data_IF_354844283800
#
_entry.id   IF_354844283800
#
_cell.length_a   1.000
_cell.length_b   1.000
_cell.length_c   1.000
_cell.angle_alpha   90.00
_cell.angle_beta   90.00
_cell.angle_gamma   90.00
#
_symmetry.space_group_name_H-M   'P 1'
#
loop_
_entity.id
_entity.type
_entity.pdbx_description
1 polymer ?
#
# COMPACT_ATOMS: atom_id res chain seq x y z
N UNK A 1 7.06 16.09 68.05
CA UNK A 1 6.80 15.60 66.14
C UNK A 1 8.15 16.56 65.76
N UNK A 2 8.92 15.86 64.76
CA UNK A 2 10.00 16.48 63.68
C UNK A 2 9.30 16.49 62.32
N UNK A 3 9.22 17.50 61.54
CA UNK A 3 8.57 17.87 60.64
C UNK A 3 9.94 17.87 59.57
N UNK A 4 9.30 17.48 58.14
CA UNK A 4 10.52 17.18 57.14
C UNK A 4 10.73 18.39 57.05
N UNK A 5 11.77 18.57 56.58
CA UNK A 5 13.25 19.59 55.79
C UNK A 5 13.74 18.96 54.65
N UNK A 6 13.22 20.34 53.84
CA UNK A 6 13.85 19.72 52.18
C UNK A 6 15.22 20.72 51.85
N UNK A 7 16.08 19.96 51.55
CA UNK A 7 17.28 20.57 50.85
C UNK A 7 16.87 21.30 49.74
N UNK A 8 17.53 22.88 49.72
CA UNK A 8 16.87 23.82 48.98
C UNK A 8 17.79 23.73 47.69
N UNK A 9 18.61 22.63 47.40
CA UNK A 9 19.39 22.70 46.43
C UNK A 9 17.54 21.81 45.31
N UNK A 10 16.52 21.41 46.17
CA UNK A 10 15.41 20.76 45.25
C UNK A 10 14.53 22.18 44.63
N UNK A 11 15.15 23.39 44.96
CA UNK A 11 14.50 24.80 44.54
C UNK A 11 15.59 25.18 43.13
N UNK A 12 14.45 24.34 41.95
CA UNK A 12 14.46 25.04 40.62
C UNK A 12 14.97 26.36 40.61
N UNK A 13 15.93 27.11 39.91
CA UNK A 13 15.58 28.51 39.58
C UNK A 13 14.86 29.22 38.48
N UNK A 14 13.41 30.02 38.67
CA UNK A 14 13.05 30.18 37.60
C UNK A 14 14.01 31.25 36.58
N UNK A 15 14.02 30.82 35.28
CA UNK A 15 14.69 31.76 34.19
C UNK A 15 13.49 32.40 33.45
N UNK A 16 13.40 33.79 33.39
CA UNK A 16 12.49 34.55 32.19
C UNK A 16 12.65 33.97 31.39
N UNK A 17 11.22 33.45 30.58
CA UNK A 17 11.49 32.82 29.23
C UNK A 17 11.49 33.93 28.57
N UNK A 18 12.79 34.08 27.55
CA UNK A 18 12.79 35.70 26.98
C UNK A 18 12.14 34.89 25.15
N UNK A 19 10.91 35.77 25.22
CA UNK A 19 10.25 35.23 24.15
C UNK A 19 10.46 35.38 22.70
N UNK A 20 11.64 35.96 22.67
CA UNK A 20 12.46 36.12 21.26
C UNK A 20 13.21 35.05 21.23
N UNK A 21 13.75 33.98 21.81
CA UNK A 21 13.98 32.65 21.88
C UNK A 21 13.53 31.84 21.52
N UNK A 22 11.86 31.61 21.69
CA UNK A 22 11.44 30.43 21.03
C UNK A 22 10.14 31.08 19.58
N UNK A 23 10.53 32.01 19.08
CA UNK A 23 9.98 32.43 17.82
C UNK A 23 10.05 32.05 16.32
N UNK A 24 11.64 31.51 16.63
CA UNK A 24 12.00 31.14 15.52
C UNK A 24 11.94 29.96 15.42
N UNK A 25 10.98 28.80 16.05
CA UNK A 25 10.77 27.56 15.60
C UNK A 25 9.48 27.66 15.29
N UNK A 26 8.43 28.12 14.94
CA UNK A 26 7.25 27.57 14.12
C UNK A 26 7.10 27.22 12.72
N UNK A 27 8.38 26.54 12.23
CA UNK A 27 8.26 26.06 11.04
C UNK A 27 7.54 25.23 11.08
N UNK A 28 5.96 24.86 11.09
CA UNK A 28 5.23 23.87 10.72
C UNK A 28 5.86 23.15 9.85
N UNK A 29 6.02 21.63 10.12
CA UNK A 29 6.04 20.74 9.56
C UNK A 29 5.63 20.14 8.37
N UNK A 30 6.36 20.46 6.92
CA UNK A 30 5.40 20.69 6.04
C UNK A 30 4.97 18.61 6.31
N UNK A 31 3.81 18.56 6.14
CA UNK A 31 3.61 17.09 5.71
C UNK A 31 4.15 16.69 4.69
N UNK A 32 4.72 15.17 5.21
CA UNK A 32 5.56 14.90 3.90
C UNK A 32 4.68 14.49 3.05
N UNK A 33 5.04 14.76 1.18
CA UNK A 33 4.36 14.24 0.55
C UNK A 33 4.01 12.51 0.20
N UNK A 34 2.81 12.24 0.77
CA UNK A 34 2.66 10.79 0.45
C UNK A 34 2.89 10.22 -0.99
N UNK A 35 4.02 9.79 -0.92
CA UNK A 35 4.55 9.00 -2.13
C UNK A 35 3.62 8.16 -2.60
N UNK A 36 2.03 8.03 -3.38
CA UNK A 36 2.34 6.19 -3.64
C UNK A 36 3.15 5.62 -4.12
N UNK A 37 3.35 4.72 -2.99
CA UNK A 37 4.76 3.96 -3.20
C UNK A 37 3.83 3.17 -4.38
N UNK A 38 4.17 3.20 -5.77
CA UNK A 38 3.91 2.42 -7.01
C UNK A 38 4.06 0.24 -6.34
N UNK A 39 2.72 0.45 -5.27
CA UNK A 39 2.31 -0.86 -5.29
C UNK A 39 2.88 -1.83 -6.78
N UNK A 40 4.37 -2.01 -7.09
CA UNK A 40 4.92 -2.66 -8.17
C UNK A 40 4.14 -4.33 -7.99
N UNK A 41 3.10 -4.48 -8.86
CA UNK A 41 2.58 -5.70 -8.69
C UNK A 41 3.18 -6.97 -8.36
N UNK A 42 3.33 -7.64 -7.25
CA UNK A 42 4.61 -8.70 -6.69
C UNK A 42 4.38 -9.77 -7.87
N UNK A 43 5.46 -10.90 -7.26
CA UNK A 43 5.06 -11.99 -8.50
C UNK A 43 3.72 -12.32 -8.53
N UNK A 44 3.52 -13.04 -10.10
CA UNK A 44 2.24 -13.31 -10.38
C UNK A 44 1.83 -15.13 -9.61
N UNK A 45 0.65 -15.46 -9.00
CA UNK A 45 0.64 -16.37 -8.50
C UNK A 45 -0.36 -17.28 -10.07
N UNK A 46 -1.37 -16.89 -9.79
CA UNK A 46 -2.72 -17.47 -11.03
C UNK A 46 -3.47 -16.20 -11.43
N UNK A 47 -4.06 -16.71 -12.75
CA UNK A 47 -5.10 -16.14 -13.49
C UNK A 47 -6.69 -17.00 -13.02
N UNK A 48 -7.54 -16.09 -12.25
CA UNK A 48 -8.88 -16.76 -12.25
C UNK A 48 -10.18 -16.69 -12.82
N UNK A 49 -9.68 -15.39 -13.06
CA UNK A 49 -10.95 -15.12 -14.36
C UNK A 49 -10.69 -14.19 -15.41
N UNK A 50 -11.35 -14.23 -16.30
CA UNK A 50 -11.24 -13.16 -17.45
C UNK A 50 -13.09 -12.47 -17.79
N UNK A 51 -12.64 -11.57 -18.18
CA UNK A 51 -13.84 -10.76 -18.41
C UNK A 51 -13.38 -9.84 -19.72
N UNK A 52 -14.58 -8.90 -20.59
CA UNK A 52 -14.10 -8.69 -21.50
C UNK A 52 -15.10 -7.09 -21.42
N UNK A 53 -14.34 -5.68 -21.37
CA UNK A 53 -14.48 -4.65 -21.33
C UNK A 53 -14.80 -3.62 -22.66
N UNK A 54 -15.34 -2.80 -22.32
CA UNK A 54 -14.99 -1.68 -23.58
C UNK A 54 -14.82 -0.34 -22.90
N UNK A 55 -13.34 -0.26 -23.12
CA UNK A 55 -12.93 1.10 -22.80
C UNK A 55 -11.82 1.89 -24.04
N UNK A 56 -12.87 3.33 -24.07
CA UNK A 56 -12.29 3.91 -24.92
C UNK A 56 -13.18 3.49 -26.23
N UNK A 57 -13.91 3.36 -26.14
CA UNK A 57 -14.95 2.74 -27.42
C UNK A 57 -14.55 0.84 -28.30
N UNK A 58 -13.01 0.61 -27.69
CA UNK A 58 -11.85 -0.37 -27.93
C UNK A 58 -12.56 -1.25 -27.39
N UNK A 59 -13.17 -2.90 -27.53
CA UNK A 59 -13.09 -4.49 -26.62
C UNK A 59 -11.57 -5.10 -26.08
N UNK A 60 -11.68 -4.72 -24.77
CA UNK A 60 -10.50 -5.35 -24.18
C UNK A 60 -10.32 -6.11 -23.18
N UNK A 61 -10.08 -7.35 -23.59
CA UNK A 61 -9.53 -8.37 -22.67
C UNK A 61 -8.79 -8.17 -21.26
N UNK A 62 -9.47 -8.24 -19.91
CA UNK A 62 -9.08 -8.36 -18.94
C UNK A 62 -8.79 -9.57 -18.23
N UNK A 63 -7.43 -9.84 -17.12
CA UNK A 63 -7.68 -11.06 -16.42
C UNK A 63 -7.71 -10.61 -15.44
N UNK A 64 -8.49 -11.45 -13.97
CA UNK A 64 -8.38 -11.22 -12.60
C UNK A 64 -7.19 -12.04 -12.03
N UNK A 65 -6.01 -11.30 -12.19
CA UNK A 65 -5.01 -11.86 -11.09
C UNK A 65 -4.88 -12.08 -9.90
N UNK A 66 -4.63 -13.24 -9.52
CA UNK A 66 -4.26 -13.23 -7.97
C UNK A 66 -2.32 -13.20 -8.18
N UNK A 67 -2.04 -12.17 -6.98
CA UNK A 67 -0.29 -12.46 -6.71
C UNK A 67 -0.02 -12.89 -5.34
N UNK A 68 1.26 -13.76 -5.62
CA UNK A 68 1.89 -14.19 -4.53
C UNK A 68 1.79 -13.67 -3.15
N UNK A 69 1.59 -14.47 -2.11
CA UNK A 69 1.21 -13.76 -0.45
C UNK A 69 0.64 -12.78 -0.47
N UNK A 70 -0.40 -12.89 -1.56
CA UNK A 70 -1.36 -11.60 -1.28
C UNK A 70 -2.96 -12.71 -1.03
N UNK A 71 -3.91 -11.53 -0.14
CA UNK A 71 -5.28 -12.26 -0.28
C UNK A 71 -6.15 -11.91 -1.33
N UNK A 72 -7.16 -12.45 -1.63
CA UNK A 72 -8.09 -12.40 -2.47
C UNK A 72 -8.70 -11.02 -2.58
N UNK A 73 -8.66 -9.80 -1.68
CA UNK A 73 -8.81 -8.66 -1.49
C UNK A 73 -8.02 -7.97 -2.61
N UNK A 74 -7.05 -8.56 -2.50
CA UNK A 74 -5.99 -7.47 -3.31
C UNK A 74 -5.89 -8.17 -4.93
N UNK A 75 -6.74 -8.98 -5.29
CA UNK A 75 -6.79 -9.45 -6.62
C UNK A 75 -7.35 -8.30 -7.47
N UNK A 76 -6.31 -7.98 -8.87
CA UNK A 76 -6.73 -7.18 -9.81
C UNK A 76 -6.74 -7.40 -11.48
N UNK A 77 -7.91 -6.58 -12.23
CA UNK A 77 -7.93 -6.51 -13.16
C UNK A 77 -7.23 -6.05 -14.22
N UNK A 78 -6.11 -7.04 -14.70
CA UNK A 78 -5.11 -6.33 -15.75
C UNK A 78 -4.92 -6.27 -16.83
N UNK A 79 -4.94 -5.61 -17.71
CA UNK A 79 -4.71 -6.35 -19.21
C UNK A 79 -3.51 -7.07 -19.71
N UNK A 80 -3.95 -8.24 -21.05
CA UNK A 80 -2.84 -9.28 -21.42
C UNK A 80 -1.89 -8.68 -21.36
N UNK A 81 -1.19 -7.12 -21.79
CA UNK A 81 0.06 -6.56 -21.70
C UNK A 81 0.34 -6.47 -20.28
N UNK A 82 -0.70 -6.23 -18.97
CA UNK A 82 0.13 -5.58 -17.70
C UNK A 82 0.37 -6.47 -16.68
N UNK A 83 0.22 -7.89 -17.14
CA UNK A 83 0.36 -9.03 -16.41
C UNK A 83 2.04 -10.13 -16.27
N UNK A 84 3.23 -9.70 -15.14
CA UNK A 84 4.69 -10.15 -15.22
C UNK A 84 4.42 -11.71 -15.78
N UNK A 85 5.04 -11.98 -16.64
CA UNK A 85 4.84 -13.11 -17.29
C UNK A 85 3.69 -14.03 -17.88
N UNK A 86 2.78 -13.14 -18.25
CA UNK A 86 1.55 -13.10 -18.82
C UNK A 86 1.45 -14.06 -19.54
N UNK A 87 2.51 -14.87 -20.78
CA UNK A 87 1.58 -15.71 -22.09
C UNK A 87 2.04 -17.03 -21.26
N UNK A 88 2.91 -17.09 -19.66
CA UNK A 88 2.83 -18.41 -18.88
C UNK A 88 1.84 -18.98 -18.28
N UNK A 89 1.61 -17.82 -17.76
CA UNK A 89 -0.39 -17.73 -16.51
C UNK A 89 -1.31 -18.27 -17.77
N UNK A 90 -1.13 -17.37 -18.63
CA UNK A 90 -2.70 -17.08 -19.66
C UNK A 90 -2.40 -18.78 -20.29
N UNK A 91 -1.42 -19.10 -20.64
CA UNK A 91 -1.70 -20.67 -21.32
C UNK A 91 -1.92 -21.61 -20.34
N UNK A 92 -1.71 -21.58 -19.51
CA UNK A 92 -2.32 -22.09 -18.03
C UNK A 92 -3.51 -22.12 -17.34
N UNK A 93 -3.94 -21.06 -17.80
CA UNK A 93 -5.33 -20.65 -17.33
C UNK A 93 -6.05 -21.57 -18.64
N UNK A 94 -5.71 -21.07 -20.05
CA UNK A 94 -6.04 -21.28 -21.27
C UNK A 94 -6.60 -22.77 -20.92
N UNK A 95 -5.58 -23.95 -20.60
CA UNK A 95 -5.57 -24.98 -20.43
C UNK A 95 -6.22 -25.51 -19.54
N UNK A 96 -6.33 -24.86 -18.35
CA UNK A 96 -7.65 -25.36 -17.40
C UNK A 96 -9.02 -25.25 -18.04
N UNK A 97 -9.36 -23.76 -18.68
CA UNK A 97 -10.87 -23.94 -18.75
C UNK A 97 -11.08 -25.04 -20.01
N UNK A 98 -10.53 -25.25 -20.98
CA UNK A 98 -10.79 -25.97 -21.95
C UNK A 98 -11.54 -27.48 -21.22
N UNK A 99 -10.80 -28.00 -19.86
CA UNK A 99 -10.90 -29.64 -19.17
C UNK A 99 -12.36 -29.15 -18.45
N UNK A 100 -12.68 -27.87 -18.05
CA UNK A 100 -14.05 -27.71 -17.17
C UNK A 100 -15.29 -27.52 -17.99
N UNK A 101 -14.66 -27.43 -19.24
CA UNK A 101 -15.79 -27.13 -20.24
C UNK A 101 -16.60 -28.91 -20.90
N UNK A 102 -15.65 -29.50 -20.58
CA UNK A 102 -15.57 -31.15 -21.36
C UNK A 102 -16.26 -31.71 -20.60
N UNK A 103 -17.07 -31.48 -19.08
CA UNK A 103 -17.26 -31.88 -17.56
C UNK A 103 -18.80 -31.71 -17.40
N UNK A 104 -19.02 -30.95 -18.30
CA UNK A 104 -20.84 -30.63 -18.01
C UNK A 104 -21.42 -31.18 -19.72
#
# INVERSE_FOLDING_TARGET
>A
MKHPVFPVSLVKPYFQTEEDKFLSQKKNPTPPEIVEVEDSPGPVNKIIKARKIRLNGKGQRQYLVRFKNQTADKDKWLAEDAIPDGNLHLRIFRASRSTEQYHQ
#
